data_IF_066369424982
#
_entry.id   IF_066369424982
#
_cell.length_a   1.000
_cell.length_b   1.000
_cell.length_c   1.000
_cell.angle_alpha   90.00
_cell.angle_beta   90.00
_cell.angle_gamma   90.00
#
_symmetry.space_group_name_H-M   'P 1'
#
loop_
_entity.id
_entity.type
_entity.pdbx_description
1 polymer ?
#
# COMPACT_ATOMS: atom_id res chain seq x y z
N UNK A 1 30.32 -6.09 -8.37
CA UNK A 1 29.80 -7.36 -8.37
C UNK A 1 29.22 -6.99 -9.11
N UNK A 2 29.06 -8.49 -10.00
CA UNK A 2 28.37 -8.83 -11.04
C UNK A 2 27.17 -9.78 -10.77
N UNK A 3 26.11 -9.21 -11.27
CA UNK A 3 24.61 -9.71 -11.05
C UNK A 3 24.41 -11.06 -11.43
N UNK A 4 24.65 -12.56 -10.95
CA UNK A 4 24.20 -13.60 -11.97
C UNK A 4 23.13 -14.59 -10.97
N UNK A 5 22.28 -15.17 -11.81
CA UNK A 5 21.25 -15.75 -10.83
C UNK A 5 21.15 -17.45 -11.55
N UNK A 6 22.23 -17.70 -12.54
CA UNK A 6 22.42 -19.22 -13.16
C UNK A 6 22.39 -20.27 -12.15
N UNK A 7 22.94 -20.43 -11.01
CA UNK A 7 23.19 -20.81 -9.86
C UNK A 7 21.58 -21.10 -8.79
N UNK A 8 21.30 -19.71 -8.92
CA UNK A 8 19.50 -19.90 -8.14
C UNK A 8 18.46 -20.35 -9.00
N UNK A 9 18.96 -20.24 -10.61
CA UNK A 9 17.64 -21.02 -11.57
C UNK A 9 18.11 -22.49 -11.44
N UNK A 10 19.58 -23.01 -11.41
CA UNK A 10 19.74 -24.52 -11.54
C UNK A 10 19.31 -24.59 -10.00
N UNK A 11 19.23 -24.19 -9.02
CA UNK A 11 18.77 -24.86 -7.74
C UNK A 11 17.02 -24.72 -7.46
N UNK A 12 16.48 -24.08 -8.26
CA UNK A 12 15.18 -23.99 -8.85
C UNK A 12 14.79 -25.26 -9.42
N UNK A 13 15.86 -25.60 -10.46
CA UNK A 13 15.09 -26.55 -11.41
C UNK A 13 15.29 -27.89 -10.83
N UNK A 14 16.47 -27.98 -10.01
CA UNK A 14 17.02 -29.31 -9.17
C UNK A 14 15.63 -29.77 -8.18
N UNK A 15 15.07 -28.64 -7.17
CA UNK A 15 14.30 -29.00 -6.43
C UNK A 15 12.77 -29.00 -7.32
N UNK A 16 12.27 -28.87 -8.48
CA UNK A 16 11.71 -28.91 -9.17
C UNK A 16 11.70 -30.74 -9.52
N UNK A 17 12.72 -31.44 -9.95
CA UNK A 17 12.76 -32.52 -10.33
C UNK A 17 12.92 -34.08 -9.19
N UNK A 18 12.86 -33.39 -7.76
CA UNK A 18 12.99 -33.87 -7.03
C UNK A 18 11.34 -34.97 -7.01
N UNK A 19 11.44 -36.19 -6.41
CA UNK A 19 10.04 -36.97 -7.19
C UNK A 19 9.11 -36.81 -5.99
N UNK A 20 8.12 -36.32 -6.54
CA UNK A 20 6.80 -36.31 -5.50
C UNK A 20 7.04 -34.07 -5.19
N UNK A 21 7.56 -33.81 -5.57
CA UNK A 21 7.56 -32.59 -5.64
C UNK A 21 6.55 -32.00 -6.77
N UNK A 22 5.93 -30.68 -6.54
CA UNK A 22 4.89 -30.61 -7.88
C UNK A 22 4.94 -29.07 -8.44
N UNK A 23 5.53 -28.43 -7.20
CA UNK A 23 5.51 -27.40 -7.59
C UNK A 23 6.49 -26.45 -6.10
N UNK A 24 7.65 -25.26 -6.73
CA UNK A 24 8.58 -24.80 -6.02
C UNK A 24 8.45 -23.23 -5.91
N UNK A 25 7.42 -22.34 -5.07
CA UNK A 25 7.67 -21.14 -5.06
C UNK A 25 8.07 -20.54 -4.12
N UNK A 26 8.68 -19.22 -4.75
CA UNK A 26 9.26 -18.29 -3.71
C UNK A 26 9.11 -18.09 -3.12
N UNK A 27 8.49 -17.47 -1.43
CA UNK A 27 7.73 -16.96 -1.17
C UNK A 27 8.75 -15.41 -0.46
N UNK A 28 10.01 -15.38 -0.07
CA UNK A 28 10.33 -14.28 0.16
C UNK A 28 10.71 -13.29 -0.65
N UNK A 29 10.96 -12.12 -0.29
CA UNK A 29 11.58 -10.97 -1.13
C UNK A 29 12.64 -11.07 -2.07
N UNK A 30 12.43 -10.82 -3.44
CA UNK A 30 13.80 -10.63 -4.22
C UNK A 30 14.16 -9.54 -4.34
N UNK A 31 15.65 -9.58 -4.59
CA UNK A 31 16.57 -8.39 -5.03
C UNK A 31 16.21 -7.71 -6.38
N UNK A 32 14.86 -7.43 -7.09
CA UNK A 32 14.79 -6.87 -7.89
C UNK A 32 15.49 -6.10 -8.77
N UNK A 33 16.37 -5.46 -7.96
CA UNK A 33 18.19 -4.54 -8.76
C UNK A 33 18.71 -5.61 -9.65
N UNK A 34 18.93 -6.94 -8.46
CA UNK A 34 19.78 -7.54 -9.15
C UNK A 34 19.39 -8.28 -10.19
N UNK A 35 18.35 -8.10 -10.51
CA UNK A 35 17.68 -9.34 -11.51
C UNK A 35 17.72 -8.39 -12.86
N UNK A 36 17.33 -6.98 -12.97
CA UNK A 36 17.73 -6.04 -13.77
C UNK A 36 19.17 -6.05 -14.06
N UNK A 37 20.06 -5.97 -13.15
CA UNK A 37 21.65 -5.66 -13.33
C UNK A 37 22.20 -7.37 -13.92
N UNK A 38 21.11 -8.38 -13.99
CA UNK A 38 21.50 -9.38 -14.53
C UNK A 38 21.27 -9.55 -15.91
N UNK A 39 22.87 -9.70 -16.84
CA UNK A 39 22.85 -10.19 -17.95
C UNK A 39 22.23 -11.32 -18.75
N UNK A 40 21.82 -12.26 -18.00
CA UNK A 40 20.81 -13.18 -18.59
C UNK A 40 19.49 -13.01 -17.89
N UNK A 41 18.54 -13.03 -18.54
CA UNK A 41 17.28 -12.69 -18.22
C UNK A 41 15.92 -13.86 -17.87
N UNK A 42 17.21 -14.76 -17.89
CA UNK A 42 16.20 -16.15 -17.72
C UNK A 42 15.84 -16.81 -16.54
N UNK A 43 16.22 -15.75 -15.09
CA UNK A 43 15.91 -15.83 -14.14
C UNK A 43 14.26 -15.71 -14.01
N UNK A 44 13.87 -13.72 -14.62
CA UNK A 44 12.83 -13.44 -14.26
C UNK A 44 11.91 -14.06 -15.10
N UNK A 45 12.18 -14.66 -16.70
CA UNK A 45 11.06 -15.37 -16.86
C UNK A 45 10.70 -16.69 -16.47
N UNK A 46 11.61 -17.33 -15.64
CA UNK A 46 11.31 -18.64 -14.73
C UNK A 46 10.94 -18.54 -13.89
N UNK A 47 11.21 -17.20 -13.06
CA UNK A 47 10.42 -17.00 -11.88
C UNK A 47 9.28 -16.83 -12.27
N UNK A 48 8.80 -16.10 -13.15
CA UNK A 48 7.25 -15.66 -13.33
C UNK A 48 6.40 -16.93 -14.05
N UNK A 49 7.03 -17.77 -15.02
CA UNK A 49 6.44 -18.97 -15.21
C UNK A 49 6.51 -19.76 -14.47
N UNK A 50 7.64 -20.63 -13.19
CA UNK A 50 7.17 -21.47 -12.88
C UNK A 50 7.23 -21.31 -10.99
N UNK A 51 7.74 -20.26 -10.46
CA UNK A 51 7.74 -19.64 -9.00
C UNK A 51 7.30 -19.12 -8.40
N UNK A 52 6.34 -18.30 -9.09
CA UNK A 52 5.30 -17.35 -8.55
C UNK A 52 3.83 -18.17 -8.38
N UNK A 53 3.43 -17.94 -7.50
CA UNK A 53 2.31 -18.52 -7.02
C UNK A 53 0.94 -17.57 -6.78
N UNK A 54 1.01 -16.51 -7.53
CA UNK A 54 0.17 -15.24 -8.13
C UNK A 54 0.77 -14.44 -7.67
N UNK A 55 1.50 -14.02 -6.82
CA UNK A 55 1.95 -12.95 -5.87
C UNK A 55 3.57 -13.01 -5.26
N UNK A 56 4.04 -11.79 -5.69
CA UNK A 56 5.65 -11.92 -5.86
C UNK A 56 6.00 -10.84 -4.92
N UNK A 57 6.67 -11.17 -3.63
CA UNK A 57 6.99 -9.92 -2.60
C UNK A 57 8.13 -9.21 -2.95
N UNK A 58 8.09 -7.90 -3.18
CA UNK A 58 9.31 -7.10 -3.50
C UNK A 58 9.41 -5.91 -2.37
N UNK A 59 10.85 -5.04 -2.16
CA UNK A 59 10.85 -4.22 -1.28
C UNK A 59 11.68 -3.42 -1.55
N UNK A 60 10.69 -2.12 -2.67
CA UNK A 60 11.14 -0.71 -2.86
C UNK A 60 11.05 0.39 -1.77
N UNK A 61 10.72 -0.16 -0.93
CA UNK A 61 10.90 0.72 0.69
C UNK A 61 10.01 1.61 0.62
N UNK A 62 10.89 2.67 -0.49
CA UNK A 62 10.55 4.32 -0.72
C UNK A 62 9.82 4.33 -2.07
N UNK A 63 9.40 5.60 -2.54
CA UNK A 63 9.66 6.18 -3.77
C UNK A 63 10.73 7.61 -4.46
N UNK A 64 10.77 7.80 -2.85
CA UNK A 64 11.69 9.19 -2.75
C UNK A 64 12.93 8.89 -3.01
N UNK A 65 14.40 9.84 -4.37
CA UNK A 65 14.84 9.09 -4.25
C UNK A 65 16.12 9.15 -3.38
N UNK A 66 15.60 10.34 -2.58
CA UNK A 66 16.53 11.30 -1.30
C UNK A 66 16.41 10.35 -0.18
N UNK A 67 15.02 9.64 0.31
CA UNK A 67 15.08 8.66 0.81
C UNK A 67 15.69 7.56 1.18
N UNK A 68 15.35 6.25 -0.65
CA UNK A 68 16.11 5.90 -0.92
C UNK A 68 17.75 5.79 -1.01
N UNK A 69 18.06 6.91 -1.10
CA UNK A 69 19.93 7.06 -0.92
C UNK A 69 20.28 6.86 0.74
N UNK A 70 19.43 7.49 1.50
CA UNK A 70 19.59 7.46 2.74
C UNK A 70 19.63 5.49 3.58
N UNK A 71 19.06 5.02 2.24
CA UNK A 71 18.50 3.39 2.59
C UNK A 71 19.72 2.34 2.27
N UNK A 72 20.22 2.77 1.29
CA UNK A 72 21.38 2.01 0.75
C UNK A 72 20.72 1.07 -0.42
N UNK A 73 19.16 1.79 -0.98
CA UNK A 73 18.52 1.41 -1.86
C UNK A 73 18.63 2.01 -3.05
N UNK A 74 18.38 0.90 -4.60
CA UNK A 74 18.54 1.92 -5.76
C UNK A 74 17.37 2.44 -6.26
N UNK A 75 17.32 3.61 -6.77
CA UNK A 75 16.66 4.64 -7.39
C UNK A 75 15.09 3.92 -7.89
N UNK A 76 13.77 5.05 -7.57
CA UNK A 76 12.70 4.35 -7.90
C UNK A 76 12.33 3.88 -9.41
N UNK A 77 13.18 4.72 -10.42
CA UNK A 77 13.23 4.25 -11.50
C UNK A 77 13.48 2.65 -11.49
N UNK A 78 14.09 2.54 -10.73
CA UNK A 78 14.98 1.14 -10.87
C UNK A 78 13.70 0.08 -10.49
N UNK A 79 12.81 0.14 -9.73
CA UNK A 79 12.08 -0.45 -9.31
C UNK A 79 10.65 -0.32 -10.60
N UNK A 80 10.42 0.63 -10.76
CA UNK A 80 8.90 1.15 -11.90
C UNK A 80 10.12 0.20 -12.94
N UNK A 81 11.03 -0.12 -13.44
CA UNK A 81 11.66 -1.12 -15.02
C UNK A 81 11.48 -2.29 -14.39
N UNK A 82 11.66 -2.37 -13.14
CA UNK A 82 11.27 -4.05 -12.73
C UNK A 82 9.88 -4.59 -12.56
N UNK A 83 9.08 -3.73 -12.69
CA UNK A 83 7.66 -3.95 -12.45
C UNK A 83 6.95 -4.08 -14.28
N UNK A 84 7.45 -3.11 -15.12
CA UNK A 84 7.42 -2.96 -16.47
C UNK A 84 7.53 -4.60 -16.91
N UNK A 85 8.81 -5.03 -16.58
CA UNK A 85 9.61 -6.18 -17.18
C UNK A 85 8.56 -7.49 -16.56
N UNK A 86 7.89 -7.31 -15.56
CA UNK A 86 7.42 -8.64 -14.99
C UNK A 86 6.35 -8.64 -14.99
N UNK A 87 5.31 -7.24 -15.55
CA UNK A 87 4.18 -7.27 -15.95
C UNK A 87 4.36 -8.05 -17.54
N UNK A 88 5.27 -7.77 -18.22
CA UNK A 88 5.52 -7.93 -20.03
C UNK A 88 5.63 -9.57 -19.85
N UNK A 89 6.53 -10.37 -18.97
CA UNK A 89 6.42 -11.73 -18.64
C UNK A 89 5.19 -12.16 -18.44
N UNK A 90 4.45 -11.80 -17.59
CA UNK A 90 3.03 -12.06 -17.20
C UNK A 90 2.16 -12.22 -18.30
N UNK A 91 2.04 -10.87 -19.12
CA UNK A 91 1.88 -11.10 -20.49
C UNK A 91 2.09 -12.00 -21.48
N UNK A 92 3.30 -12.26 -21.74
CA UNK A 92 3.90 -13.56 -22.57
C UNK A 92 3.74 -15.08 -21.96
N UNK A 93 3.12 -15.01 -20.70
CA UNK A 93 3.11 -16.34 -20.04
C UNK A 93 1.58 -16.83 -19.75
N UNK A 94 0.45 -15.41 -20.33
CA UNK A 94 -0.89 -15.65 -20.23
C UNK A 94 -0.45 -15.58 -18.55
N UNK A 95 -0.03 -15.36 -17.55
CA UNK A 95 -0.57 -15.26 -16.13
C UNK A 95 -1.00 -13.90 -15.61
N UNK A 96 -1.47 -13.93 -14.43
CA UNK A 96 -2.27 -13.28 -13.92
C UNK A 96 -1.70 -13.12 -11.92
N UNK A 97 -0.57 -12.17 -12.40
CA UNK A 97 0.02 -12.14 -11.32
C UNK A 97 0.45 -10.79 -10.72
N UNK A 98 0.49 -10.34 -9.48
CA UNK A 98 1.35 -9.05 -9.18
C UNK A 98 1.95 -8.86 -7.92
N UNK A 99 2.99 -7.88 -8.09
CA UNK A 99 4.41 -7.63 -7.21
C UNK A 99 3.43 -7.36 -5.81
N UNK A 100 3.74 -7.09 -5.09
CA UNK A 100 3.19 -6.70 -3.32
C UNK A 100 4.29 -6.08 -3.22
N UNK A 101 4.58 -4.80 -3.46
CA UNK A 101 5.42 -3.95 -2.85
C UNK A 101 5.55 -3.64 -1.85
N UNK A 102 6.26 -3.50 -0.75
CA UNK A 102 6.75 -3.58 0.66
C UNK A 102 7.76 -2.05 0.77
N UNK A 103 6.66 -1.05 1.36
CA UNK A 103 6.60 0.52 2.01
C UNK A 103 7.04 0.29 3.43
N UNK A 104 8.17 1.02 3.60
CA UNK A 104 8.19 1.35 4.95
C UNK A 104 8.42 3.39 5.60
N UNK A 105 7.82 3.31 6.62
CA UNK A 105 8.00 5.29 6.81
C UNK A 105 8.85 5.53 8.23
N UNK A 106 9.51 6.49 8.37
CA UNK A 106 9.58 7.21 9.37
C UNK A 106 11.26 6.29 9.24
N UNK A 107 11.71 6.36 8.31
CA UNK A 107 13.26 6.01 7.95
C UNK A 107 14.19 7.50 8.25
N UNK A 108 15.27 7.07 8.75
CA UNK A 108 16.26 8.65 8.99
C UNK A 108 16.64 9.25 7.23
N UNK A 109 15.99 10.34 7.33
CA UNK A 109 15.62 11.15 6.17
C UNK A 109 14.51 11.33 5.49
N UNK A 110 13.34 10.71 5.90
CA UNK A 110 12.68 10.72 5.28
C UNK A 110 11.23 11.79 5.93
N UNK A 111 11.35 12.93 5.64
CA UNK A 111 10.11 13.60 6.16
C UNK A 111 8.88 13.82 5.91
N UNK A 112 7.80 14.51 6.16
CA UNK A 112 6.74 14.78 5.63
C UNK A 112 6.28 14.77 4.36
N UNK A 113 6.73 15.26 3.51
CA UNK A 113 6.73 15.71 1.71
C UNK A 113 6.87 14.81 1.44
N UNK A 114 8.28 13.50 1.87
CA UNK A 114 8.55 12.06 1.51
C UNK A 114 7.55 11.06 1.69
N UNK A 115 7.12 11.58 2.77
CA UNK A 115 6.17 10.55 2.70
C UNK A 115 4.80 10.94 2.07
N UNK A 116 4.52 12.00 2.10
CA UNK A 116 3.36 12.73 1.12
C UNK A 116 3.20 11.71 -0.60
N UNK A 117 4.70 12.38 -0.68
CA UNK A 117 5.07 11.94 -2.39
C UNK A 117 4.95 9.69 -2.34
N UNK A 118 5.03 9.34 -1.48
CA UNK A 118 4.74 7.97 -1.33
C UNK A 118 3.36 7.64 -1.12
N UNK A 119 2.76 8.04 -0.73
CA UNK A 119 0.95 7.99 -0.57
C UNK A 119 0.66 8.33 -1.87
N UNK A 120 1.01 9.52 -2.20
CA UNK A 120 0.51 9.78 -3.95
C UNK A 120 1.16 8.56 -4.70
N UNK A 121 1.76 8.23 -4.90
CA UNK A 121 2.37 6.54 -5.51
C UNK A 121 1.33 5.75 -5.31
N UNK A 122 1.06 5.74 -4.06
CA UNK A 122 -0.06 4.48 -3.76
C UNK A 122 -1.26 4.62 -4.13
N UNK A 123 -1.56 6.09 -4.27
CA UNK A 123 -3.25 6.39 -4.66
C UNK A 123 -2.94 5.92 -6.19
N UNK A 124 -1.89 6.27 -7.04
CA UNK A 124 -1.83 5.83 -8.43
C UNK A 124 -1.43 4.64 -9.08
N UNK A 125 -1.25 4.06 -8.31
CA UNK A 125 -0.56 1.85 -8.22
C UNK A 125 -1.76 1.73 -7.98
N UNK A 126 -3.11 2.21 -7.16
CA UNK A 126 -4.51 1.67 -7.27
C UNK A 126 -4.27 0.74 -5.95
N UNK A 127 -3.36 0.11 -5.62
CA UNK A 127 -3.27 -0.64 -4.30
C UNK A 127 -2.78 -0.22 -2.93
N UNK A 128 -3.70 -0.21 -1.99
CA UNK A 128 -3.00 -0.15 -0.57
C UNK A 128 -2.29 -1.40 -0.03
N UNK A 129 -1.52 -0.92 0.56
CA UNK A 129 -0.42 -2.17 1.82
C UNK A 129 -1.77 -1.98 2.73
N UNK A 130 -1.37 -3.43 3.18
CA UNK A 130 -2.58 -3.17 3.99
C UNK A 130 -1.44 -3.42 5.56
N UNK A 131 -0.45 -3.42 5.46
CA UNK A 131 0.58 -3.63 6.56
C UNK A 131 1.70 -2.36 6.37
N UNK A 132 1.85 -1.19 7.11
CA UNK A 132 2.52 -0.51 6.99
C UNK A 132 3.49 -0.63 8.43
N UNK A 133 5.04 -0.37 8.09
CA UNK A 133 5.38 -0.78 9.35
C UNK A 133 6.85 0.31 9.22
N UNK A 134 7.00 0.90 10.26
CA UNK A 134 7.68 2.20 10.74
C UNK A 134 9.45 1.47 11.15
N UNK A 135 10.73 2.51 10.60
CA UNK A 135 11.61 2.47 10.57
C UNK A 135 11.94 1.62 12.17
N UNK A 136 12.76 0.58 11.89
CA UNK A 136 12.92 -0.28 13.41
C UNK A 136 14.34 -0.18 13.53
N UNK A 137 15.02 0.37 14.41
CA UNK A 137 16.70 0.00 14.40
C UNK A 137 17.17 -0.96 14.70
N UNK A 138 18.23 -1.62 13.91
CA UNK A 138 18.12 -2.48 13.72
C UNK A 138 19.92 -2.69 13.98
N UNK A 139 20.73 -3.34 15.17
CA UNK A 139 21.93 -3.27 15.14
C UNK A 139 23.04 -3.05 13.88
N UNK A 140 23.91 -2.67 13.81
CA UNK A 140 25.25 -2.82 12.79
C UNK A 140 24.62 -2.28 11.53
N UNK A 141 23.92 -1.70 11.78
CA UNK A 141 23.20 -1.00 10.01
C UNK A 141 23.54 0.92 10.12
N UNK A 142 23.72 1.63 8.64
CA UNK A 142 24.20 2.54 8.69
C UNK A 142 22.95 3.46 8.69
N UNK A 143 21.74 3.11 8.82
CA UNK A 143 20.24 3.54 9.20
C UNK A 143 19.89 3.65 10.79
N UNK A 144 20.58 2.60 11.30
CA UNK A 144 20.99 2.77 12.77
C UNK A 144 21.61 3.85 13.34
N UNK A 145 22.71 4.23 12.99
CA UNK A 145 23.83 5.17 13.02
C UNK A 145 23.01 6.72 12.34
N UNK A 146 22.37 6.63 11.53
CA UNK A 146 21.92 8.35 11.34
C UNK A 146 20.92 8.31 12.08
N UNK A 147 19.89 7.21 12.77
CA UNK A 147 18.74 7.51 13.74
C UNK A 147 19.39 8.11 14.99
N UNK A 148 19.98 7.34 15.35
CA UNK A 148 20.77 7.68 17.02
C UNK A 148 21.75 9.11 16.91
N UNK A 149 22.55 9.24 15.89
CA UNK A 149 23.51 10.54 15.54
C UNK A 149 22.97 11.76 14.84
N UNK A 150 22.02 11.75 13.80
CA UNK A 150 21.46 12.24 13.36
C UNK A 150 22.89 12.91 12.15
N UNK A 151 23.29 12.23 11.78
CA UNK A 151 24.75 11.87 10.62
C UNK A 151 24.60 10.69 9.56
N UNK A 152 24.97 11.28 8.74
CA UNK A 152 24.75 9.95 8.03
C UNK A 152 26.80 9.81 7.84
N UNK A 153 26.74 8.28 8.27
CA UNK A 153 27.95 7.90 8.78
C UNK A 153 28.78 8.07 7.23
N UNK A 154 28.49 7.97 6.06
CA UNK A 154 29.45 7.91 4.92
C UNK A 154 30.00 9.66 4.52
N UNK A 155 29.51 10.64 4.88
CA UNK A 155 29.64 11.88 4.23
C UNK A 155 30.12 12.94 5.66
N UNK A 156 29.17 12.57 6.89
CA UNK A 156 29.18 13.06 8.02
C UNK A 156 28.43 14.07 8.07
N UNK A 157 27.09 14.69 7.06
CA UNK A 157 26.27 15.54 6.64
C UNK A 157 25.28 15.24 7.88
N UNK A 158 24.56 16.03 8.57
CA UNK A 158 23.54 15.89 9.17
C UNK A 158 22.12 15.32 8.42
N UNK A 159 21.33 14.38 9.20
CA UNK A 159 20.44 13.55 8.47
C UNK A 159 18.87 14.29 9.50
N UNK A 160 18.40 14.01 9.10
CA UNK A 160 16.36 14.66 9.26
C UNK A 160 16.25 13.11 10.39
N UNK A 161 15.90 13.25 11.20
CA UNK A 161 15.62 11.92 11.99
C UNK A 161 13.77 11.93 12.34
N UNK A 162 12.67 11.66 11.81
CA UNK A 162 11.55 11.19 12.42
C UNK A 162 11.59 10.90 13.95
N UNK A 163 11.88 11.80 14.91
CA UNK A 163 11.42 10.98 16.54
C UNK A 163 10.51 10.94 17.28
N UNK A 164 9.45 11.98 17.07
CA UNK A 164 8.24 12.46 17.43
C UNK A 164 7.22 11.59 17.08
N UNK A 165 7.06 10.47 18.27
CA UNK A 165 5.47 9.58 18.33
C UNK A 165 4.11 10.16 17.05
N UNK A 166 4.04 10.96 16.81
CA UNK A 166 2.95 11.61 16.19
C UNK A 166 3.45 11.99 15.16
N UNK A 167 4.37 12.46 14.76
CA UNK A 167 5.15 12.26 12.96
C UNK A 167 5.37 11.10 12.59
N UNK A 168 5.45 10.13 13.21
CA UNK A 168 5.82 8.76 12.80
C UNK A 168 4.53 8.00 12.50
N UNK A 169 3.37 7.85 13.38
CA UNK A 169 1.77 8.31 12.96
C UNK A 169 1.78 8.88 12.03
N UNK A 170 1.88 10.08 11.47
CA UNK A 170 1.28 10.29 10.40
C UNK A 170 1.92 10.30 9.18
N UNK A 171 3.17 9.56 9.62
CA UNK A 171 4.15 9.16 8.22
C UNK A 171 3.68 7.54 7.96
N UNK A 172 3.20 7.12 9.02
CA UNK A 172 2.33 5.37 8.84
C UNK A 172 1.00 5.76 8.59
N UNK A 173 0.39 6.61 8.58
CA UNK A 173 -1.25 6.90 8.17
C UNK A 173 -1.16 7.89 7.19
N UNK A 174 -0.23 8.04 6.40
CA UNK A 174 -0.39 8.37 4.73
C UNK A 174 0.07 7.24 4.08
N UNK A 175 0.79 5.67 4.38
CA UNK A 175 0.71 4.96 3.76
C UNK A 175 -0.84 4.03 3.76
N UNK A 176 -1.28 4.34 4.51
CA UNK A 176 -2.74 3.61 4.73
C UNK A 176 -3.97 4.73 4.91
N UNK A 177 -3.96 5.66 3.80
CA UNK A 177 -4.75 6.88 4.39
C UNK A 177 -6.17 6.48 3.51
N UNK A 178 -6.40 5.63 3.37
CA UNK A 178 -7.57 5.19 2.68
C UNK A 178 -8.57 4.35 4.58
N UNK A 179 -7.66 4.14 5.55
CA UNK A 179 -8.24 3.31 6.31
C UNK A 179 -8.72 5.22 7.06
N UNK A 180 -10.88 4.61 7.63
CA UNK A 180 -11.01 5.96 8.21
C UNK A 180 -10.30 6.96 9.72
N UNK A 181 -9.49 5.66 10.15
CA UNK A 181 -8.91 5.75 11.46
C UNK A 181 -7.81 6.77 11.65
N UNK A 182 -7.32 6.57 10.55
CA UNK A 182 -6.03 7.42 9.94
C UNK A 182 -6.08 8.89 9.53
N UNK A 183 -7.75 9.19 9.17
CA UNK A 183 -8.22 10.65 8.54
C UNK A 183 -7.50 11.58 9.08
N UNK A 184 -7.71 11.92 10.60
CA UNK A 184 -7.28 13.49 11.50
C UNK A 184 -5.65 13.40 11.02
N UNK A 185 -5.45 12.34 11.22
CA UNK A 185 -3.33 11.81 11.11
C UNK A 185 -3.00 12.38 9.83
N UNK A 186 -3.89 12.02 8.84
CA UNK A 186 -3.40 12.21 7.30
C UNK A 186 -3.94 13.74 6.80
N UNK A 187 -5.04 14.00 7.04
CA UNK A 187 -5.39 15.64 6.86
C UNK A 187 -4.57 16.55 7.97
N UNK A 188 -3.69 16.64 8.90
CA UNK A 188 -2.97 17.22 9.71
C UNK A 188 -1.50 17.09 9.02
N UNK A 189 -1.11 16.11 8.36
CA UNK A 189 0.25 15.92 7.56
C UNK A 189 0.13 16.90 6.48
N UNK A 190 -1.40 16.29 5.96
CA UNK A 190 -1.19 17.34 4.50
C UNK A 190 -1.55 19.00 4.55
N UNK A 191 -1.99 19.37 5.55
CA UNK A 191 -2.21 20.76 6.20
C UNK A 191 -0.33 21.36 6.49
N UNK A 192 0.60 20.40 7.04
CA UNK A 192 1.87 20.71 7.72
C UNK A 192 2.75 20.99 6.39
N UNK A 193 2.45 20.00 5.40
CA UNK A 193 2.94 20.18 4.21
C UNK A 193 2.63 20.76 2.89
N UNK A 194 1.60 21.60 3.36
CA UNK A 194 0.84 22.71 2.33
C UNK A 194 0.03 22.07 1.05
N UNK A 195 -0.40 20.46 1.55
CA UNK A 195 -0.64 19.80 0.84
C UNK A 195 -2.18 19.52 0.22
N UNK A 196 -3.00 20.58 1.00
CA UNK A 196 -4.35 20.75 1.39
C UNK A 196 -5.20 20.14 -0.17
N UNK A 197 -4.53 20.66 -1.45
CA UNK A 197 -4.67 20.29 -2.75
C UNK A 197 -4.95 18.22 -2.96
N UNK A 198 -4.45 17.55 -1.76
CA UNK A 198 -4.97 16.74 -1.73
C UNK A 198 -5.88 16.07 -0.98
N UNK A 199 -6.94 17.02 -0.31
CA UNK A 199 -8.01 16.89 0.65
C UNK A 199 -9.03 17.48 -0.78
N UNK A 200 -10.28 16.50 -0.98
CA UNK A 200 -11.15 16.72 -1.81
C UNK A 200 -11.82 15.61 -2.57
N UNK A 201 -12.49 15.70 -3.80
CA UNK A 201 -13.43 14.98 -4.01
C UNK A 201 -12.45 14.59 -5.76
N UNK A 202 -11.68 15.23 -6.03
CA UNK A 202 -10.65 14.90 -7.52
C UNK A 202 -10.34 13.61 -7.26
N UNK A 203 -9.96 13.32 -8.20
CA UNK A 203 -9.46 11.64 -8.85
C UNK A 203 -8.27 11.79 -8.40
N UNK A 204 -7.63 12.58 -7.73
CA UNK A 204 -5.73 12.79 -6.99
C UNK A 204 -5.78 13.41 -5.96
N UNK A 205 -7.00 13.14 -5.21
CA UNK A 205 -7.15 13.59 -3.47
C UNK A 205 -7.30 12.34 -2.91
N UNK A 206 -6.38 12.44 -1.87
CA UNK A 206 -6.26 11.10 -1.10
C UNK A 206 -7.16 11.04 -0.39
N UNK A 207 -8.02 12.20 0.54
CA UNK A 207 -9.01 12.20 0.91
C UNK A 207 -9.82 12.69 1.01
N UNK A 208 -11.04 12.59 1.29
CA UNK A 208 -12.21 13.19 1.29
C UNK A 208 -12.53 14.51 2.26
N UNK A 209 -13.21 15.25 1.92
CA UNK A 209 -13.32 16.56 2.94
C UNK A 209 -14.69 15.60 4.41
N UNK A 210 -14.47 15.71 5.59
CA UNK A 210 -15.69 15.34 6.10
C UNK A 210 -16.43 16.59 6.60
N UNK A 211 -17.69 16.81 6.89
CA UNK A 211 -18.71 17.59 7.05
C UNK A 211 -18.08 17.49 8.80
N UNK A 212 -17.65 18.69 9.08
CA UNK A 212 -17.49 18.67 11.16
C UNK A 212 -18.43 18.18 11.05
N UNK A 213 -18.64 17.58 12.37
CA UNK A 213 -19.89 17.57 13.61
C UNK A 213 -20.39 18.52 13.85
N UNK A 214 -20.15 19.79 13.74
CA UNK A 214 -20.80 21.45 14.09
C UNK A 214 -21.78 22.07 13.22
N UNK A 215 -21.68 21.94 12.12
CA UNK A 215 -22.35 22.50 11.07
C UNK A 215 -23.35 21.97 10.65
N UNK A 216 -24.03 21.39 11.51
CA UNK A 216 -25.34 21.42 11.41
C UNK A 216 -26.78 22.97 10.96
N UNK A 217 -26.65 23.42 9.74
CA UNK A 217 -26.94 24.19 9.38
C UNK A 217 -28.71 23.98 9.64
N UNK A 218 -28.87 24.78 10.39
CA UNK A 218 -30.41 25.37 10.68
C UNK A 218 -31.67 24.80 9.45
N UNK A 219 -32.23 24.11 9.38
CA UNK A 219 -33.52 23.88 8.07
C UNK A 219 -33.95 25.45 7.88
N UNK A 220 -33.58 25.64 6.61
CA UNK A 220 -33.97 27.54 5.75
C UNK A 220 -35.43 26.98 5.78
N UNK A 221 -36.33 27.74 7.09
CA UNK A 221 -37.94 27.80 6.28
C UNK A 221 -38.11 27.82 5.19
N UNK A 222 -37.93 27.55 4.02
CA UNK A 222 -38.47 27.84 2.90
C UNK A 222 -40.47 28.18 3.35
N UNK A 223 -40.74 29.58 2.90
CA UNK A 223 -42.06 30.33 3.17
C UNK A 223 -42.87 29.43 1.92
N UNK A 224 -43.97 28.55 2.59
CA UNK A 224 -44.57 28.31 1.61
C UNK A 224 -45.74 29.30 0.98
N UNK A 225 -45.75 28.87 -0.60
CA UNK A 225 -46.82 29.51 -1.33
C UNK A 225 -48.05 28.55 -1.33
N UNK A 226 -49.17 28.67 -1.07
CA UNK A 226 -50.49 28.06 -1.25
C UNK A 226 -50.65 27.41 -2.57
N UNK A 227 -51.85 26.60 -3.03
CA UNK A 227 -52.02 25.65 -3.52
C UNK A 227 -53.01 25.12 -2.90
N UNK A 228 -54.49 25.61 -3.36
CA UNK A 228 -55.96 24.45 -3.16
C UNK A 228 -55.80 23.80 -3.91
N UNK A 229 -56.54 22.31 -3.99
CA UNK A 229 -57.34 21.30 -4.84
C UNK A 229 -57.38 20.06 -3.58
N UNK A 230 -58.75 20.15 -3.35
CA UNK A 230 -60.24 19.32 -3.62
C UNK A 230 -59.39 17.82 -3.65
N UNK A 231 -60.01 16.82 -3.11
CA UNK A 231 -60.84 15.70 -3.23
C UNK A 231 -60.48 14.25 -2.56
N UNK A 232 -61.32 13.75 -1.96
CA UNK A 232 -62.09 12.48 -1.43
C UNK A 232 -61.55 11.10 -0.97
N UNK A 233 -61.55 11.21 0.04
CA UNK A 233 -61.47 9.48 0.78
C UNK A 233 -61.80 8.36 0.15
N UNK A 234 -60.89 7.19 0.26
CA UNK A 234 -62.06 5.83 0.97
C UNK A 234 -61.06 4.94 1.85
N UNK A 235 -61.40 4.81 2.28
CA UNK A 235 -61.24 3.28 3.55
C UNK A 235 -61.45 2.33 2.80
N UNK A 236 -60.73 1.45 3.04
CA UNK A 236 -60.65 -0.05 3.89
C UNK A 236 -59.65 -0.57 4.18
N UNK A 237 -59.33 -1.29 5.12
CA UNK A 237 -59.29 -2.56 6.03
C UNK A 237 -58.95 -3.83 6.48
N UNK A 238 -57.97 -4.25 7.12
CA UNK A 238 -57.98 -5.70 7.06
C UNK A 238 -56.47 -6.46 6.87
N UNK A 239 -55.83 -6.18 7.92
CA UNK A 239 -55.12 -7.85 8.32
C UNK A 239 -54.25 -9.04 8.09
N UNK A 240 -53.44 -8.86 8.57
CA UNK A 240 -52.50 -10.55 8.26
C UNK A 240 -50.96 -10.26 8.36
N UNK A 241 -51.32 -11.26 9.63
CA UNK A 241 -49.68 -11.49 10.05
C UNK A 241 -48.54 -12.34 8.95
N UNK A 242 -47.56 -11.79 9.19
CA UNK A 242 -46.26 -13.28 8.56
C UNK A 242 -44.79 -12.00 9.08
N UNK A 243 -44.69 -12.83 10.12
CA UNK A 243 -42.98 -13.19 10.41
C UNK A 243 -42.23 -13.50 9.44
N UNK A 244 -41.12 -13.47 8.74
CA UNK A 244 -39.86 -14.14 8.58
C UNK A 244 -38.96 -13.11 8.28
N UNK A 245 -37.75 -13.65 9.33
CA UNK A 245 -36.30 -13.46 9.81
C UNK A 245 -35.61 -13.83 8.94
N UNK A 246 -34.73 -13.14 8.21
CA UNK A 246 -33.91 -14.42 7.48
C UNK A 246 -32.19 -13.25 7.10
N UNK A 247 -31.32 -14.21 8.48
CA UNK A 247 -30.56 -14.01 8.90
C UNK A 247 -29.19 -13.50 7.76
N UNK A 248 -28.95 -12.57 7.61
CA UNK A 248 -27.64 -12.36 6.56
C UNK A 248 -26.47 -13.11 7.14
N UNK A 249 -25.91 -13.95 6.20
CA UNK A 249 -24.50 -15.27 6.07
C UNK A 249 -23.42 -14.30 6.72
N UNK A 250 -22.75 -13.93 7.42
CA UNK A 250 -21.25 -13.44 7.84
C UNK A 250 -20.50 -13.93 6.29
N UNK A 251 -19.74 -12.90 5.54
CA UNK A 251 -18.69 -12.95 4.74
C UNK A 251 -17.68 -13.76 5.40
N UNK A 252 -16.99 -15.04 4.88
CA UNK A 252 -15.59 -15.61 5.34
C UNK A 252 -14.52 -14.86 5.09
N UNK A 253 -13.64 -14.49 6.16
CA UNK A 253 -12.36 -13.80 5.57
C UNK A 253 -11.50 -14.96 5.74
N UNK A 254 -10.42 -14.84 4.84
CA UNK A 254 -9.35 -15.71 4.70
C UNK A 254 -8.47 -16.70 5.78
N UNK A 255 -9.00 -15.97 6.83
CA UNK A 255 -8.36 -16.64 8.33
C UNK A 255 -9.17 -17.50 9.08
N UNK A 256 -10.23 -18.40 8.59
CA UNK A 256 -10.56 -19.13 8.87
C UNK A 256 -10.58 -20.53 8.18
N UNK A 257 -9.54 -20.29 7.37
CA UNK A 257 -9.43 -22.05 6.51
C UNK A 257 -8.93 -22.71 7.39
N UNK A 258 -7.64 -22.55 8.39
CA UNK A 258 -6.98 -23.57 8.94
C UNK A 258 -7.27 -24.22 10.69
N UNK A 259 -8.92 -24.10 10.87
CA UNK A 259 -9.40 -25.03 11.94
C UNK A 259 -10.38 -25.76 11.63
N UNK A 260 -9.70 -27.09 10.65
CA UNK A 260 -10.22 -28.31 10.87
C UNK A 260 -9.33 -29.45 10.40
N UNK A 261 -8.39 -29.79 11.24
CA UNK A 261 -7.91 -30.93 11.73
C UNK A 261 -7.53 -31.44 13.06
#
# INVERSE_FOLDING_TARGET
MVADHRDYVKLLRELKDIPGVKKVFIRSGIRFDYVLADKDQTFLSELVKDHVSGQLRVAPEHVSNRVLSYMGKPRHEVYQEFIRRFDACNKKTGKQQYALPYFMSSHPGCDLEDAVELAEYIRDMGFIPEQAQDFYPTPSTLSTCMYYTGLDPRTMDPVYVPKSPHEKAMQRALIQYRNPENYELVCEALRRTHREDLIGFGPKCLVRPRKMAGEAGKPSRGKGSNGKGFGQKTANDRSGQGKTKTGGRPKKTLRNVHKKK
#
